data_IF_865517648538
#
_entry.id   IF_865517648538
#
_cell.length_a   1.000
_cell.length_b   1.000
_cell.length_c   1.000
_cell.angle_alpha   90.00
_cell.angle_beta   90.00
_cell.angle_gamma   90.00
#
_symmetry.space_group_name_H-M   'P 1'
#
loop_
_entity.id
_entity.type
_entity.pdbx_description
1 polymer ?
#
# COMPACT_ATOMS: atom_id res chain seq x y z
N UNK A 1 0.89 -23.93 2.12
CA UNK A 1 -0.10 -22.89 1.14
C UNK A 1 1.11 -22.06 0.22
N UNK A 2 0.61 -22.00 -0.98
CA UNK A 2 1.46 -21.52 -2.11
C UNK A 2 1.04 -19.94 -2.61
N UNK A 3 2.27 -18.96 -2.99
CA UNK A 3 1.73 -18.38 -3.54
C UNK A 3 1.71 -18.34 -5.10
N UNK A 4 0.62 -18.07 -5.64
CA UNK A 4 0.10 -18.19 -6.93
C UNK A 4 0.59 -16.70 -7.80
N UNK A 5 1.18 -16.70 -8.86
CA UNK A 5 1.02 -15.41 -9.80
C UNK A 5 0.40 -15.94 -11.20
N UNK A 6 0.06 -14.68 -11.53
CA UNK A 6 -0.40 -14.77 -13.09
C UNK A 6 -1.97 -14.47 -12.96
N UNK A 7 -2.72 -13.99 -12.71
CA UNK A 7 -4.10 -13.17 -12.93
C UNK A 7 -4.36 -13.42 -14.04
N UNK A 8 -5.67 -13.08 -14.60
CA UNK A 8 -5.96 -12.73 -16.22
C UNK A 8 -5.76 -12.00 -16.83
N UNK A 9 -4.71 -11.19 -16.16
CA UNK A 9 -4.56 -10.09 -17.42
C UNK A 9 -2.76 -10.48 -18.22
N UNK A 10 -2.85 -10.45 -19.39
CA UNK A 10 -1.63 -11.02 -20.23
C UNK A 10 -0.03 -9.71 -19.41
N UNK A 11 -0.39 -8.80 -19.28
CA UNK A 11 0.76 -7.53 -18.96
C UNK A 11 1.14 -7.69 -17.71
N UNK A 12 1.92 -8.48 -17.27
CA UNK A 12 2.69 -8.07 -16.32
C UNK A 12 2.43 -6.75 -15.80
N UNK A 13 1.97 -6.08 -14.68
CA UNK A 13 1.78 -5.09 -13.81
C UNK A 13 2.08 -5.42 -12.48
N UNK A 14 2.72 -4.20 -11.93
CA UNK A 14 2.81 -4.13 -10.55
C UNK A 14 2.04 -3.38 -9.75
N UNK A 15 0.77 -3.18 -8.86
CA UNK A 15 0.11 -2.34 -8.10
C UNK A 15 0.09 -2.73 -6.82
N UNK A 16 0.22 -1.69 -5.87
CA UNK A 16 0.33 -1.61 -4.49
C UNK A 16 -0.93 -1.13 -3.59
N UNK A 17 -1.43 -2.10 -2.55
CA UNK A 17 -2.46 -1.46 -1.44
C UNK A 17 -1.60 -0.87 -0.41
N UNK A 18 -2.56 0.20 -0.02
CA UNK A 18 -2.05 0.74 1.82
C UNK A 18 -3.33 0.68 2.02
N UNK A 19 -3.09 0.62 3.61
CA UNK A 19 -4.10 1.14 4.52
C UNK A 19 -3.39 1.53 5.63
N UNK A 20 -3.76 2.29 6.99
CA UNK A 20 -3.68 2.59 8.30
C UNK A 20 -4.61 2.42 9.25
N UNK A 21 -4.75 1.53 10.32
CA UNK A 21 -5.27 1.17 11.59
C UNK A 21 -5.09 2.34 12.26
N UNK A 22 -5.51 3.35 12.96
CA UNK A 22 -5.41 4.35 13.43
C UNK A 22 -5.27 3.76 15.21
N UNK A 23 -4.79 4.36 16.03
CA UNK A 23 -4.41 4.40 17.87
C UNK A 23 -4.82 2.77 17.62
N UNK A 24 -4.29 1.88 17.12
CA UNK A 24 -4.71 0.57 17.47
C UNK A 24 -3.89 0.16 18.73
N UNK A 25 -2.40 0.20 19.17
CA UNK A 25 -1.92 0.22 20.32
C UNK A 25 -2.60 1.21 21.59
N UNK A 26 -2.66 0.57 22.69
CA UNK A 26 -3.45 1.40 23.36
C UNK A 26 -2.36 1.64 24.57
N UNK A 27 -0.84 1.09 24.54
CA UNK A 27 0.12 2.04 25.81
C UNK A 27 0.68 3.53 25.06
N UNK A 28 0.59 3.73 23.67
CA UNK A 28 1.40 4.75 22.87
C UNK A 28 0.61 5.19 22.45
N UNK A 29 -0.95 4.49 21.59
CA UNK A 29 -1.46 5.70 20.98
C UNK A 29 -0.98 5.30 19.23
N UNK A 30 -0.40 4.74 18.85
CA UNK A 30 0.51 4.93 17.67
C UNK A 30 -0.24 3.59 17.07
N UNK A 31 -0.45 3.99 15.87
CA UNK A 31 -1.70 3.47 14.66
C UNK A 31 -0.44 2.29 14.11
N UNK A 32 -1.34 0.96 13.42
CA UNK A 32 -0.17 0.33 12.23
C UNK A 32 -0.57 0.44 11.09
N UNK A 33 0.86 0.43 10.37
CA UNK A 33 0.72 0.51 8.97
C UNK A 33 1.13 -0.57 8.26
N UNK A 34 0.22 -0.75 6.93
CA UNK A 34 0.08 -2.24 6.60
C UNK A 34 0.11 -1.70 4.84
N UNK A 35 0.75 -2.78 4.09
CA UNK A 35 1.05 -2.63 2.53
C UNK A 35 1.31 -3.70 2.17
N UNK A 36 0.92 -3.96 0.67
CA UNK A 36 1.05 -5.17 0.08
C UNK A 36 1.16 -4.46 -1.94
N UNK A 37 2.25 -5.49 -2.30
CA UNK A 37 2.30 -5.11 -3.65
C UNK A 37 2.14 -6.03 -4.42
N UNK A 38 1.36 -6.47 -5.42
CA UNK A 38 1.39 -7.41 -5.94
C UNK A 38 1.68 -7.32 -7.57
N UNK A 39 2.08 -8.63 -8.01
CA UNK A 39 2.15 -8.70 -9.49
C UNK A 39 1.69 -10.07 -10.28
N UNK A 40 0.60 -9.35 -10.93
CA UNK A 40 -1.09 -9.55 -11.46
C UNK A 40 -1.05 -10.98 -10.46
N UNK A 41 -2.20 -9.77 -9.04
CA UNK A 41 -2.71 -10.70 -8.40
C UNK A 41 -1.50 -11.60 -7.48
N UNK A 42 -0.55 -12.19 -7.27
CA UNK A 42 0.29 -12.59 -6.88
C UNK A 42 1.25 -11.82 -5.58
N UNK A 43 1.02 -11.29 -4.39
CA UNK A 43 1.64 -10.74 -3.27
C UNK A 43 3.27 -11.06 -3.67
N UNK A 44 4.12 -10.15 -3.82
CA UNK A 44 5.24 -9.93 -4.08
C UNK A 44 6.64 -8.76 -3.12
N UNK A 45 6.28 -8.31 -2.36
CA UNK A 45 6.15 -7.41 -1.15
C UNK A 45 5.25 -7.18 -0.18
N UNK A 46 5.50 -7.14 0.58
CA UNK A 46 4.12 -6.68 1.96
C UNK A 46 4.78 -6.09 3.26
N UNK A 47 4.22 -5.55 3.99
CA UNK A 47 5.07 -5.45 5.32
C UNK A 47 3.64 -4.82 6.43
N UNK A 48 3.33 -5.11 7.59
CA UNK A 48 2.49 -4.73 8.76
C UNK A 48 3.72 -4.01 9.56
N UNK A 49 3.60 -3.29 9.84
CA UNK A 49 4.37 -2.18 10.89
C UNK A 49 3.75 -1.45 11.64
N UNK A 50 3.84 -1.07 12.86
CA UNK A 50 3.40 -0.07 13.99
C UNK A 50 4.45 1.28 13.56
N UNK A 51 3.27 2.35 13.85
CA UNK A 51 4.22 3.42 13.04
C UNK A 51 5.00 4.18 14.33
N UNK A 52 6.18 5.27 13.65
CA UNK A 52 7.01 5.60 14.90
C UNK A 52 6.59 6.59 14.71
N UNK A 53 5.90 7.61 14.45
CA UNK A 53 5.09 8.64 15.19
C UNK A 53 3.76 8.42 15.49
N UNK A 54 3.41 8.89 16.48
CA UNK A 54 1.62 9.40 17.06
C UNK A 54 0.96 9.91 15.76
N UNK A 55 -0.34 9.99 15.52
CA UNK A 55 -0.50 10.19 14.36
C UNK A 55 -1.81 10.86 14.80
N UNK A 56 -1.70 12.30 14.29
CA UNK A 56 -3.12 13.41 15.07
C UNK A 56 -4.73 12.55 14.17
N UNK A 57 -4.72 11.89 12.92
CA UNK A 57 -5.85 11.41 12.66
C UNK A 57 -5.81 10.26 11.85
N UNK A 58 -6.84 9.91 11.11
CA UNK A 58 -6.82 8.39 10.88
C UNK A 58 -6.58 8.65 9.11
N UNK A 59 -6.65 10.32 8.45
CA UNK A 59 -6.01 10.74 7.40
C UNK A 59 -5.06 10.63 7.40
N UNK A 60 -4.14 11.13 8.54
CA UNK A 60 -2.25 11.13 9.11
C UNK A 60 -2.12 9.80 8.91
N UNK A 61 -2.33 8.63 9.89
CA UNK A 61 -2.00 7.65 9.59
C UNK A 61 -1.98 6.60 8.03
N UNK A 62 -3.05 7.49 7.80
CA UNK A 62 -3.10 6.55 6.16
C UNK A 62 -2.28 7.06 5.05
N UNK A 63 -1.94 8.27 5.38
CA UNK A 63 -1.14 9.26 4.83
C UNK A 63 0.66 8.41 5.25
N UNK A 64 0.88 8.38 6.36
CA UNK A 64 2.12 7.69 7.22
C UNK A 64 2.40 6.86 6.49
N UNK A 65 1.11 5.42 6.37
CA UNK A 65 1.09 4.73 5.29
C UNK A 65 1.54 4.23 3.90
N UNK A 66 0.68 5.27 3.13
CA UNK A 66 1.25 5.88 1.24
C UNK A 66 2.53 6.08 1.40
N UNK A 67 3.35 7.29 2.53
CA UNK A 67 4.71 7.49 2.34
C UNK A 67 5.39 6.30 2.37
N UNK A 68 5.16 5.38 3.28
CA UNK A 68 6.03 3.84 3.29
C UNK A 68 5.94 3.33 2.13
N UNK A 69 5.00 3.18 1.96
CA UNK A 69 4.38 1.99 0.71
C UNK A 69 4.71 2.94 -0.89
N UNK A 70 5.05 4.30 -1.01
CA UNK A 70 5.80 4.94 -1.58
C UNK A 70 7.27 4.79 -2.28
N UNK A 71 7.54 4.55 -0.84
CA UNK A 71 9.27 4.61 -0.82
C UNK A 71 9.46 2.94 -1.36
N UNK A 72 8.69 1.55 -0.81
CA UNK A 72 9.35 0.41 -1.09
C UNK A 72 8.61 0.54 -3.14
N UNK A 73 7.76 1.30 -3.27
CA UNK A 73 7.64 1.80 -4.57
C UNK A 73 8.15 1.95 -5.65
N UNK A 74 9.30 2.71 -5.20
CA UNK A 74 10.53 3.60 -6.06
C UNK A 74 11.64 2.26 -6.28
N UNK A 75 11.55 2.23 -4.61
CA UNK A 75 12.40 0.53 -4.71
C UNK A 75 12.60 -0.36 -5.88
N UNK A 76 11.06 -0.97 -5.96
CA UNK A 76 10.50 -1.71 -6.59
C UNK A 76 10.36 -1.81 -8.21
N UNK A 77 10.44 -0.23 -8.45
CA UNK A 77 10.59 0.61 -9.80
C UNK A 77 11.80 0.11 -10.11
N UNK A 78 12.60 0.79 -9.32
CA UNK A 78 14.06 0.37 -9.68
C UNK A 78 14.48 -0.83 -10.16
N UNK A 79 14.35 -1.78 -9.41
CA UNK A 79 15.15 -3.30 -9.22
C UNK A 79 14.02 -3.79 -10.34
N UNK A 80 13.16 -3.21 -10.93
CA UNK A 80 12.22 -4.31 -12.00
C UNK A 80 12.53 -3.56 -13.17
N UNK A 81 12.64 -1.98 -13.03
CA UNK A 81 13.39 -1.86 -14.27
C UNK A 81 15.22 -2.37 -14.55
N UNK A 82 15.40 -2.34 -13.99
CA UNK A 82 16.93 -3.28 -14.04
C UNK A 82 16.98 -4.36 -14.15
N UNK A 83 15.64 -5.06 -14.30
CA UNK A 83 15.38 -7.21 -14.43
C UNK A 83 15.09 -7.30 -16.67
N UNK A 84 14.53 -5.81 -16.98
CA UNK A 84 14.14 -5.32 -17.92
C UNK A 84 12.72 -6.76 -18.56
N UNK A 85 12.00 -7.58 -17.42
CA UNK A 85 11.38 -8.12 -17.75
C UNK A 85 9.72 -8.16 -17.27
N UNK A 86 9.33 -6.92 -17.22
CA UNK A 86 7.95 -6.07 -17.54
C UNK A 86 7.80 -5.15 -17.67
N UNK A 87 7.55 -5.05 -18.97
CA UNK A 87 7.62 -3.84 -19.31
C UNK A 87 6.49 -2.95 -19.02
N UNK A 88 5.57 -3.27 -18.36
CA UNK A 88 4.77 -1.96 -17.53
C UNK A 88 5.12 -1.00 -16.38
N UNK A 89 6.74 -1.74 -16.03
CA UNK A 89 7.49 -0.60 -14.86
C UNK A 89 7.74 0.38 -15.60
N UNK A 90 7.85 1.09 -16.40
CA UNK A 90 7.95 2.44 -17.50
C UNK A 90 6.85 3.20 -16.80
N UNK A 91 5.40 2.64 -17.06
CA UNK A 91 4.43 3.20 -16.37
C UNK A 91 4.20 3.81 -14.86
N UNK A 92 3.74 4.73 -14.38
CA UNK A 92 3.79 5.14 -12.66
C UNK A 92 3.01 3.64 -11.81
N UNK A 93 3.78 3.58 -10.55
CA UNK A 93 3.11 2.41 -10.34
C UNK A 93 2.00 2.88 -8.85
N UNK A 94 0.65 2.04 -9.65
CA UNK A 94 0.00 2.53 -9.20
C UNK A 94 -0.86 2.42 -7.73
N UNK A 95 -0.39 3.08 -6.25
CA UNK A 95 -0.90 2.93 -5.01
C UNK A 95 -2.58 3.38 -4.82
N UNK A 96 -3.20 2.11 -4.13
CA UNK A 96 -4.53 2.12 -3.95
C UNK A 96 -4.46 2.71 -2.30
N UNK A 97 -5.63 3.63 -1.79
CA UNK A 97 -5.46 4.31 -0.60
C UNK A 97 -7.18 4.12 -0.45
N UNK A 98 -7.64 3.44 0.74
CA UNK A 98 -9.62 3.91 0.79
C UNK A 98 -9.47 5.56 1.36
N UNK A 99 -8.83 6.01 1.96
CA UNK A 99 -8.68 6.99 2.62
C UNK A 99 -8.63 8.71 1.43
N UNK A 100 -9.97 9.16 1.18
CA UNK A 100 -10.25 10.44 0.29
C UNK A 100 -9.30 11.40 0.79
N UNK A 101 -9.22 11.89 2.13
CA UNK A 101 -8.21 12.73 2.75
C UNK A 101 -6.72 12.26 2.86
N UNK A 102 -6.12 11.18 2.63
CA UNK A 102 -4.92 10.90 2.39
C UNK A 102 -4.82 11.10 1.00
N UNK A 103 -5.52 10.57 0.31
CA UNK A 103 -5.36 10.70 -1.11
C UNK A 103 -5.30 12.33 -1.31
N UNK A 104 -6.18 13.34 -1.33
CA UNK A 104 -6.26 14.55 -1.31
C UNK A 104 -5.00 15.18 -0.82
N UNK A 105 -4.12 14.78 0.57
CA UNK A 105 -3.19 15.32 0.98
C UNK A 105 -1.90 14.81 0.20
N UNK A 106 -1.87 13.88 -0.88
CA UNK A 106 -0.76 13.78 -1.66
C UNK A 106 -0.98 14.23 -2.67
N UNK A 107 -1.85 14.84 -3.27
CA UNK A 107 -2.22 15.03 -4.36
C UNK A 107 -2.08 17.25 -4.14
N UNK A 108 -2.45 17.29 -2.76
CA UNK A 108 -2.83 19.02 -2.82
C UNK A 108 -1.66 19.76 -1.82
N UNK A 109 -1.26 20.84 -1.79
CA UNK A 109 -0.73 21.34 -0.96
C UNK A 109 -1.58 21.97 -0.10
N UNK A 110 -2.00 21.10 1.18
CA UNK A 110 -2.62 21.61 2.59
C UNK A 110 -1.64 22.15 3.32
N UNK A 111 -1.49 23.52 3.51
CA UNK A 111 -0.55 24.13 4.83
C UNK A 111 -1.25 23.61 5.93
N UNK A 112 -0.93 22.99 6.66
CA UNK A 112 -1.06 22.29 8.52
C UNK A 112 0.09 22.66 8.95
N UNK A 113 -0.16 23.02 10.12
CA UNK A 113 0.92 22.64 11.36
C UNK A 113 1.02 21.49 11.44
N UNK A 114 1.88 20.77 11.09
CA UNK A 114 2.14 18.91 11.10
C UNK A 114 3.83 19.18 11.47
N UNK A 115 4.26 18.11 12.34
CA UNK A 115 5.52 17.79 12.57
C UNK A 115 6.74 17.75 11.65
N UNK A 116 7.59 18.07 12.06
CA UNK A 116 9.00 17.67 11.16
C UNK A 116 8.88 16.29 10.21
N UNK A 117 8.78 15.38 11.46
CA UNK A 117 8.56 14.31 10.68
C UNK A 117 7.54 13.48 9.71
N UNK A 118 6.18 14.22 9.83
CA UNK A 118 5.33 13.92 8.93
C UNK A 118 5.46 14.90 7.81
N UNK A 119 5.95 16.06 7.83
CA UNK A 119 6.46 17.00 6.96
C UNK A 119 7.47 16.31 5.86
N UNK A 120 8.00 15.61 6.48
CA UNK A 120 9.02 15.07 5.09
C UNK A 120 8.63 14.40 4.31
N UNK A 121 7.63 13.25 5.10
CA UNK A 121 6.85 12.06 4.54
C UNK A 121 5.73 12.72 3.34
N UNK A 122 5.69 13.97 3.56
CA UNK A 122 4.33 15.01 2.93
C UNK A 122 5.69 15.32 1.47
N UNK A 123 6.58 15.89 1.88
CA UNK A 123 7.15 15.87 0.42
C UNK A 123 7.84 15.01 -0.16
N UNK A 124 8.21 13.52 0.27
CA UNK A 124 8.59 12.75 -0.33
C UNK A 124 7.46 12.03 -1.28
N UNK A 125 6.38 12.00 -0.52
CA UNK A 125 5.06 11.06 -1.57
C UNK A 125 5.06 12.40 -2.90
N UNK A 126 5.01 13.47 -2.43
CA UNK A 126 5.00 14.69 -3.90
C UNK A 126 6.20 14.46 -4.65
N UNK A 127 7.34 14.32 -4.49
CA UNK A 127 8.21 14.52 -5.42
C UNK A 127 8.13 13.16 -6.09
N UNK A 128 7.38 11.97 -5.68
CA UNK A 128 7.77 11.00 -6.37
C UNK A 128 6.50 10.63 -7.54
N UNK A 129 5.36 11.15 -6.79
CA UNK A 129 3.94 11.74 -7.91
C UNK A 129 4.45 12.35 -8.57
N UNK A 130 4.97 13.53 -8.59
CA UNK A 130 5.64 14.80 -9.79
C UNK A 130 6.79 14.12 -10.65
N UNK A 131 7.96 13.21 -10.00
CA UNK A 131 8.65 12.69 -11.19
C UNK A 131 7.51 11.17 -11.88
N UNK A 132 6.25 11.11 -11.87
CA UNK A 132 5.43 9.90 -11.76
C UNK A 132 5.73 8.87 -12.23
N UNK A 133 6.71 8.40 -11.16
CA UNK A 133 7.18 7.15 -10.34
C UNK A 133 5.96 6.37 -10.13
N UNK A 134 4.70 7.47 -9.14
CA UNK A 134 3.67 6.14 -8.83
C UNK A 134 2.54 7.78 -9.07
N UNK A 135 1.27 6.87 -9.19
CA UNK A 135 -0.05 7.24 -8.68
C UNK A 135 -0.55 7.02 -7.53
N UNK A 136 -1.56 7.69 -7.07
CA UNK A 136 -2.38 7.69 -5.67
C UNK A 136 -3.91 8.07 -6.21
N UNK A 137 -4.41 6.43 -6.07
CA UNK A 137 -5.72 6.10 -6.80
C UNK A 137 -6.94 5.43 -5.47
N UNK A 138 -8.32 5.80 -5.87
CA UNK A 138 -8.74 5.51 -4.25
C UNK A 138 -9.40 3.92 -4.56
N UNK A 139 -9.38 3.40 -3.61
CA UNK A 139 -10.23 1.88 -3.72
C UNK A 139 -11.06 1.87 -2.78
N UNK A 140 -12.00 1.20 -3.19
CA UNK A 140 -13.07 0.74 -1.74
C UNK A 140 -12.58 -0.12 -0.87
N UNK A 141 -13.03 0.25 0.48
CA UNK A 141 -12.14 -0.47 1.67
C UNK A 141 -12.31 -1.65 1.60
N UNK A 142 -13.04 -2.55 0.94
CA UNK A 142 -14.13 -3.65 1.03
C UNK A 142 -13.06 -4.61 0.04
N UNK A 143 -12.42 -3.80 -0.99
CA UNK A 143 -11.38 -4.28 -1.80
C UNK A 143 -9.86 -3.77 -1.52
N UNK A 144 -9.86 -3.39 -0.42
CA UNK A 144 -8.44 -2.76 -0.41
C UNK A 144 -7.02 -4.01 0.54
N UNK A 145 -6.73 -4.60 -0.40
CA UNK A 145 -5.81 -5.77 -0.24
C UNK A 145 -4.91 -5.33 0.90
N UNK A 146 -4.52 -4.13 1.78
CA UNK A 146 -3.74 -3.85 2.69
C UNK A 146 -4.54 -4.21 4.14
N UNK A 147 -5.44 -3.95 4.38
CA UNK A 147 -6.27 -4.47 5.11
C UNK A 147 -5.78 -5.92 6.30
N UNK A 148 -5.47 -7.02 5.45
CA UNK A 148 -4.94 -8.05 6.82
C UNK A 148 -3.93 -7.22 7.15
N UNK A 149 -3.21 -6.54 6.73
CA UNK A 149 -1.95 -5.95 7.31
C UNK A 149 -1.93 -4.62 8.25
N UNK A 150 -3.31 -4.35 8.81
CA UNK A 150 -3.57 -3.58 9.32
C UNK A 150 -4.28 -3.76 10.77
N UNK A 151 -5.32 -4.50 10.69
CA UNK A 151 -6.37 -4.81 11.63
C UNK A 151 -6.73 -5.93 11.53
N UNK A 152 -7.45 -6.80 12.31
CA UNK A 152 -8.09 -7.92 12.47
C UNK A 152 -9.29 -8.19 12.01
N UNK A 153 -9.58 -9.51 11.22
CA UNK A 153 -10.90 -9.47 10.71
C UNK A 153 -11.70 -10.95 10.86
N UNK A 154 -12.86 -10.69 10.15
CA UNK A 154 -13.58 -12.31 10.22
C UNK A 154 -12.52 -12.96 9.21
N UNK A 155 -13.42 -14.02 9.30
CA UNK A 155 -12.40 -15.20 8.73
C UNK A 155 -12.80 -15.29 7.35
N UNK A 156 -14.06 -15.34 7.51
CA UNK A 156 -14.63 -14.86 5.68
C UNK A 156 -14.00 -13.66 4.80
N UNK A 157 -13.82 -12.94 5.56
CA UNK A 157 -12.87 -11.44 4.75
C UNK A 157 -11.73 -11.94 4.70
N UNK A 158 -10.73 -12.52 5.81
CA UNK A 158 -9.42 -13.24 5.37
C UNK A 158 -9.35 -13.76 4.53
N UNK A 159 -9.89 -14.64 4.37
CA UNK A 159 -10.01 -16.16 2.94
C UNK A 159 -9.79 -15.28 1.74
N UNK A 160 -11.08 -14.13 1.80
CA UNK A 160 -11.37 -13.65 0.79
C UNK A 160 -10.51 -12.24 0.30
N UNK A 161 -9.38 -11.89 1.40
CA UNK A 161 -8.49 -10.93 0.57
C UNK A 161 -6.70 -11.91 0.73
N UNK A 162 -6.44 -13.26 1.41
CA UNK A 162 -5.98 -14.38 1.17
C UNK A 162 -6.14 -15.04 -0.43
N UNK A 163 -7.08 -14.86 -0.56
CA UNK A 163 -7.33 -15.05 -1.78
C UNK A 163 -7.00 -14.58 -2.95
N UNK A 164 -7.10 -13.18 -3.25
CA UNK A 164 -6.64 -11.54 -3.73
C UNK A 164 -5.53 -11.52 -3.82
N UNK A 165 -4.98 -11.77 -2.74
CA UNK A 165 -3.38 -11.97 -3.00
C UNK A 165 -2.20 -12.85 -3.06
N UNK A 166 -3.00 -14.10 -3.73
CA UNK A 166 -2.51 -15.03 -4.27
C UNK A 166 -1.74 -15.87 -3.51
N UNK A 167 -3.02 -15.90 -2.35
CA UNK A 167 -1.97 -16.96 -1.17
C UNK A 167 -3.34 -18.38 -1.12
N UNK A 168 -3.11 -20.00 -1.46
CA UNK A 168 -3.88 -21.16 -2.07
C UNK A 168 -3.20 -21.86 -1.27
N UNK A 169 -4.10 -22.74 -0.59
CA UNK A 169 -3.70 -24.24 -0.37
C UNK A 169 -3.37 -25.29 -1.56
N UNK A 170 -2.53 -25.95 -1.19
CA UNK A 170 -2.66 -26.76 -2.43
C UNK A 170 -3.64 -27.75 -2.81
N UNK A 171 -4.67 -27.85 -1.99
CA UNK A 171 -5.86 -28.95 -2.34
C UNK A 171 -6.78 -28.07 -3.27
N UNK A 172 -6.45 -26.02 -3.20
CA UNK A 172 -7.15 -25.62 -4.38
C UNK A 172 -6.64 -25.39 -5.82
N UNK A 173 -5.72 -26.28 -5.59
CA UNK A 173 -4.72 -26.28 -7.06
C UNK A 173 -4.99 -27.55 -7.99
N UNK A 174 -5.59 -28.70 -7.70
CA UNK A 174 -6.54 -29.72 -8.03
C UNK A 174 -7.90 -29.83 -8.33
#
# INVERSE_FOLDING_TARGET
>A
MFLIFGGVEEELTVRCYTDASFQTDRDDSRSQSGFVFTLNGGAVSWKSSKQSVVADSTTESEYIAASDAAKEAAWIKKFIADLDVVPSIRKPIEIFCDNTGAIAQAKEPRSHHKSRHILRKFHYIREIVERGDIIISKVDTDQNLADPFTKPMTQDKYDQHRNAIGLRFASDMF
#
